data_IF_989206129803
#
_entry.id   IF_989206129803
#
_cell.length_a   1.000
_cell.length_b   1.000
_cell.length_c   1.000
_cell.angle_alpha   90.00
_cell.angle_beta   90.00
_cell.angle_gamma   90.00
#
_symmetry.space_group_name_H-M   'P 1'
#
loop_
_entity.id
_entity.type
_entity.pdbx_description
1 polymer ?
#
# COMPACT_ATOMS: atom_id res chain seq x y z
N UNK A 1 7.69 -13.85 -7.73
CA UNK A 1 8.39 -14.33 -6.49
C UNK A 1 8.18 -13.41 -4.79
N UNK A 2 6.77 -12.76 -5.13
CA UNK A 2 6.09 -12.27 -4.08
C UNK A 2 5.35 -12.84 -2.78
N UNK A 3 5.00 -13.95 -3.31
CA UNK A 3 3.90 -14.89 -2.34
C UNK A 3 4.43 -14.77 -1.17
N UNK A 4 5.64 -15.08 -0.71
CA UNK A 4 6.70 -15.12 0.73
C UNK A 4 6.50 -14.01 1.13
N UNK A 5 6.73 -12.94 0.96
CA UNK A 5 6.62 -11.84 1.41
C UNK A 5 5.07 -11.78 2.01
N UNK A 6 4.51 -11.58 1.42
CA UNK A 6 2.90 -11.62 1.56
C UNK A 6 2.27 -12.65 3.13
N UNK A 7 2.92 -13.81 2.78
CA UNK A 7 2.69 -14.94 3.89
C UNK A 7 3.53 -14.43 5.02
N UNK A 8 4.54 -13.99 4.90
CA UNK A 8 5.08 -13.51 6.11
C UNK A 8 4.60 -12.21 7.27
N UNK A 9 4.09 -11.37 5.95
CA UNK A 9 3.11 -10.28 6.64
C UNK A 9 1.97 -11.02 7.22
N UNK A 10 1.16 -11.85 6.97
CA UNK A 10 0.21 -12.18 7.27
C UNK A 10 0.59 -13.17 8.90
N UNK A 11 1.60 -14.14 8.39
CA UNK A 11 1.85 -14.81 10.11
C UNK A 11 2.53 -13.28 11.24
N UNK A 12 2.78 -12.77 10.33
CA UNK A 12 3.67 -11.45 11.86
C UNK A 12 2.28 -11.12 12.49
N UNK A 13 1.56 -10.66 12.24
CA UNK A 13 0.20 -10.39 12.91
C UNK A 13 -1.53 -10.79 12.36
N UNK A 14 -1.90 -10.67 12.92
CA UNK A 14 -3.40 -11.03 13.05
C UNK A 14 -4.02 -10.34 11.86
N UNK A 15 -5.24 -11.42 11.00
CA UNK A 15 -5.93 -11.13 9.89
C UNK A 15 -6.50 -10.01 10.21
N UNK A 16 -6.63 -8.98 9.32
CA UNK A 16 -8.27 -8.13 9.34
C UNK A 16 -8.09 -6.82 10.27
N UNK A 17 -6.72 -6.24 10.95
CA UNK A 17 -6.36 -5.30 11.01
C UNK A 17 -5.38 -4.12 9.98
N UNK A 18 -4.97 -4.67 8.98
CA UNK A 18 -4.22 -4.14 8.00
C UNK A 18 -4.79 -4.05 6.45
N UNK A 19 -4.40 -3.33 5.70
CA UNK A 19 -4.25 -3.78 4.36
C UNK A 19 -3.20 -3.13 3.48
N UNK A 20 -2.64 -4.01 1.96
CA UNK A 20 -2.31 -3.30 1.26
C UNK A 20 -2.21 -2.16 0.51
N UNK A 21 -2.06 -1.00 0.78
CA UNK A 21 -2.05 0.15 -0.09
C UNK A 21 -0.35 1.13 -0.19
N UNK A 22 -0.93 2.18 -0.77
CA UNK A 22 0.43 3.31 -0.71
C UNK A 22 1.51 2.88 -2.04
N UNK A 23 2.69 3.25 -1.75
CA UNK A 23 3.76 2.71 -3.01
C UNK A 23 3.73 1.62 -3.56
N UNK A 24 3.50 0.51 -2.79
CA UNK A 24 3.42 -0.90 -2.62
C UNK A 24 2.29 -0.81 -4.18
N UNK A 25 1.21 -0.77 -3.26
CA UNK A 25 -0.04 -0.67 -4.87
C UNK A 25 0.08 0.05 -5.80
N UNK A 26 -0.14 1.30 -5.32
CA UNK A 26 0.29 2.50 -6.72
C UNK A 26 1.37 1.93 -7.89
N UNK A 27 2.40 1.67 -7.01
CA UNK A 27 3.72 0.62 -8.53
C UNK A 27 2.75 -0.02 -8.99
N UNK A 28 2.26 -1.39 -8.17
CA UNK A 28 1.53 -2.72 -8.76
C UNK A 28 0.61 -1.95 -9.99
N UNK A 29 -0.49 -1.38 -9.78
CA UNK A 29 -1.53 -0.47 -10.78
C UNK A 29 -0.72 0.62 -11.33
N UNK A 30 0.80 0.41 -11.73
CA UNK A 30 1.25 1.47 -12.82
C UNK A 30 0.91 2.92 -12.54
N UNK A 31 0.48 3.12 -11.59
CA UNK A 31 0.01 5.07 -11.01
C UNK A 31 1.57 5.64 -10.54
N UNK A 32 2.48 5.38 -10.39
CA UNK A 32 3.87 5.38 -10.18
C UNK A 32 4.76 4.22 -11.13
N UNK A 33 5.77 5.56 -11.56
CA UNK A 33 6.91 3.89 -11.93
C UNK A 33 7.80 3.82 -11.11
N UNK A 34 8.08 3.87 -10.01
CA UNK A 34 9.17 3.78 -8.89
C UNK A 34 8.82 2.32 -8.63
N UNK A 35 10.14 1.10 -8.11
CA UNK A 35 9.43 -0.16 -7.45
C UNK A 35 9.80 0.16 -6.02
N UNK A 36 8.68 0.31 -5.23
CA UNK A 36 9.38 0.61 -3.90
C UNK A 36 10.24 -1.16 -3.29
N UNK A 37 11.06 -0.46 -2.08
CA UNK A 37 11.70 -1.48 -1.25
C UNK A 37 11.28 -2.16 -0.62
N UNK A 38 9.83 -2.26 -0.17
CA UNK A 38 9.26 -1.89 1.01
C UNK A 38 7.84 -2.88 0.48
N UNK A 39 7.07 -3.34 1.41
CA UNK A 39 5.90 -3.88 1.57
C UNK A 39 5.10 -3.12 2.58
N UNK A 40 4.39 -2.03 2.06
CA UNK A 40 3.68 -1.12 3.14
C UNK A 40 1.89 -1.40 3.55
N UNK A 41 1.42 -1.60 4.41
CA UNK A 41 0.38 -2.04 5.09
C UNK A 41 0.13 -0.93 5.70
N UNK A 42 -0.82 -0.52 5.43
CA UNK A 42 -2.16 0.60 6.82
C UNK A 42 -2.76 -0.74 7.60
N UNK A 43 -2.36 -0.29 8.52
CA UNK A 43 -2.88 -0.69 9.89
C UNK A 43 -3.88 0.43 11.14
N UNK A 44 -5.23 -0.10 11.40
CA UNK A 44 -5.33 0.43 12.65
C UNK A 44 -4.57 0.27 13.99
N UNK A 45 -3.80 -0.44 14.03
CA UNK A 45 -3.33 -0.55 15.39
C UNK A 45 -2.08 0.05 16.07
N UNK A 46 -1.61 0.01 14.89
CA UNK A 46 0.55 0.14 14.91
C UNK A 46 0.77 0.65 13.66
N UNK A 47 1.85 1.05 13.99
CA UNK A 47 3.12 1.08 13.31
C UNK A 47 4.56 0.09 13.47
N UNK A 48 5.07 -0.55 12.36
CA UNK A 48 6.27 -1.02 12.67
C UNK A 48 6.46 -1.54 11.81
N UNK A 49 8.24 -1.39 11.42
CA UNK A 49 8.81 -2.24 10.12
C UNK A 49 9.59 -3.46 10.45
N UNK A 50 9.46 -4.52 10.24
CA UNK A 50 9.96 -5.94 9.98
C UNK A 50 10.76 -5.41 9.30
N UNK A 51 12.12 -6.29 9.30
CA UNK A 51 13.57 -6.51 8.07
C UNK A 51 12.92 -8.13 8.40
N UNK A 52 12.97 -8.99 7.50
CA UNK A 52 12.71 -10.15 7.09
C UNK A 52 13.99 -10.35 5.77
N UNK A 53 14.18 -11.93 6.01
CA UNK A 53 15.17 -12.24 4.60
C UNK A 53 14.68 -12.33 3.36
N UNK A 54 13.75 -12.19 3.54
CA UNK A 54 12.41 -11.76 1.70
C UNK A 54 12.39 -10.30 1.53
N UNK A 55 12.69 -9.58 2.69
CA UNK A 55 12.26 -7.96 2.41
C UNK A 55 11.98 -7.19 3.57
N UNK A 56 11.52 -5.87 3.07
CA UNK A 56 11.14 -5.02 4.43
C UNK A 56 9.61 -5.15 4.27
N UNK A 57 9.09 -5.28 5.24
CA UNK A 57 7.26 -5.25 5.76
C UNK A 57 7.15 -3.68 6.52
N UNK A 58 6.77 -2.82 6.28
CA UNK A 58 6.41 -1.54 6.79
C UNK A 58 4.62 -1.52 6.82
N UNK A 59 4.22 -1.29 8.32
CA UNK A 59 3.08 -1.11 8.43
C UNK A 59 2.83 0.32 9.30
N UNK A 60 2.10 1.46 8.82
CA UNK A 60 1.40 2.86 9.22
C UNK A 60 -0.06 2.71 9.85
N UNK A 61 0.13 3.22 11.15
CA UNK A 61 -0.64 3.52 11.34
C UNK A 61 -1.76 4.95 11.12
N UNK A 62 -3.11 4.11 10.88
CA UNK A 62 -4.09 4.93 10.68
C UNK A 62 -5.20 5.16 11.77
N UNK A 63 -5.08 6.03 12.46
CA UNK A 63 -6.86 6.26 12.76
C UNK A 63 -8.05 6.30 12.57
N UNK A 64 -9.15 5.58 12.45
CA UNK A 64 -9.69 5.90 11.49
C UNK A 64 -11.28 4.82 12.49
N UNK A 65 -12.36 4.87 11.97
CA UNK A 65 -13.54 4.08 12.16
C UNK A 65 -12.87 2.68 12.04
N UNK A 66 -13.06 1.66 12.73
CA UNK A 66 -13.21 0.40 12.39
C UNK A 66 -14.13 0.40 11.55
N UNK A 67 -15.28 0.67 11.11
CA UNK A 67 -16.32 0.19 10.31
C UNK A 67 -16.31 0.24 8.86
N UNK A 68 -15.31 1.79 8.86
CA UNK A 68 -15.10 1.99 7.51
C UNK A 68 -13.54 1.88 6.79
N UNK A 69 -12.68 0.81 7.56
CA UNK A 69 -11.64 0.99 7.68
C UNK A 69 -10.87 0.48 6.35
N UNK A 70 -11.85 -0.71 5.84
CA UNK A 70 -11.79 -1.54 4.76
C UNK A 70 -12.76 -1.03 3.62
N UNK A 71 -13.38 0.01 3.95
CA UNK A 71 -14.09 0.60 2.45
C UNK A 71 -12.84 0.54 1.31
N UNK A 72 -13.65 0.58 0.26
CA UNK A 72 -12.84 0.43 -0.93
C UNK A 72 -11.20 -0.37 -0.77
N UNK A 73 -11.77 -1.74 0.06
CA UNK A 73 -10.71 -2.79 0.01
C UNK A 73 -11.36 -4.00 -0.77
N UNK A 74 -10.09 -4.95 -1.33
CA UNK A 74 -10.97 -6.23 -1.35
C UNK A 74 -9.82 -7.35 -0.99
N UNK A 75 -10.30 -8.03 -0.41
CA UNK A 75 -9.29 -9.60 0.22
C UNK A 75 -8.84 -10.21 -0.80
N UNK A 76 -8.10 -10.41 -1.19
CA UNK A 76 -7.01 -10.90 -2.31
C UNK A 76 -7.01 -12.90 -1.81
N UNK A 77 -7.21 -13.65 -1.90
CA UNK A 77 -7.18 -14.99 -1.68
C UNK A 77 -6.12 -15.59 -2.71
N UNK A 78 -5.14 -15.21 -3.37
CA UNK A 78 -3.79 -15.82 -3.13
C UNK A 78 -2.48 -15.27 -2.41
N UNK A 79 -2.60 -14.09 -2.20
CA UNK A 79 -1.88 -13.44 -0.98
C UNK A 79 -2.23 -13.42 0.37
N UNK A 80 -3.88 -13.58 0.46
CA UNK A 80 -4.11 -14.12 2.05
C UNK A 80 -4.53 -12.78 2.49
N UNK A 81 -4.33 -11.80 2.07
CA UNK A 81 -3.97 -10.15 2.52
C UNK A 81 -5.33 -9.18 2.11
N UNK A 82 -6.01 -8.15 2.93
CA UNK A 82 -6.18 -7.04 2.60
C UNK A 82 -5.73 -6.47 1.45
N UNK A 83 -6.22 -5.63 0.39
CA UNK A 83 -5.96 -4.97 -0.85
C UNK A 83 -6.80 -3.40 -1.04
N UNK A 84 -5.91 -2.19 -0.40
CA UNK A 84 -6.87 -1.25 -1.06
C UNK A 84 -7.32 -1.33 -2.71
N UNK A 85 -8.05 -0.66 -3.15
CA UNK A 85 -8.44 -0.63 -4.74
C UNK A 85 -7.33 0.91 -4.58
N UNK A 86 -7.52 1.33 -6.84
CA UNK A 86 -6.80 2.17 -6.98
C UNK A 86 -7.31 3.89 -5.91
N UNK A 87 -8.24 3.86 -5.70
CA UNK A 87 -8.80 4.53 -5.11
C UNK A 87 -8.40 5.57 -4.12
N UNK A 88 -8.18 4.11 -3.18
CA UNK A 88 -8.59 3.69 -1.66
C UNK A 88 -6.88 4.08 -1.51
N UNK A 89 -5.64 3.97 -2.39
CA UNK A 89 -4.50 3.67 -1.95
C UNK A 89 -4.21 5.15 -2.62
N UNK A 90 -4.96 6.10 -3.57
CA UNK A 90 -4.40 7.28 -4.03
C UNK A 90 -5.10 8.06 -2.56
N UNK A 91 -6.01 7.94 -2.15
CA UNK A 91 -6.22 9.05 -0.89
C UNK A 91 -5.35 8.66 0.91
N UNK A 92 -5.02 7.09 0.37
CA UNK A 92 -3.85 6.89 1.54
C UNK A 92 -2.39 7.76 1.56
N UNK A 93 -2.04 8.09 0.21
CA UNK A 93 -0.76 8.35 -0.24
C UNK A 93 -1.15 10.29 -0.05
N UNK A 94 -2.17 10.89 -0.83
CA UNK A 94 -2.40 12.09 0.43
C UNK A 94 -2.83 12.68 1.72
N UNK A 95 -2.92 11.13 2.31
CA UNK A 95 -3.57 11.36 3.91
C UNK A 95 -2.20 10.94 4.11
N UNK A 96 -0.84 10.06 4.28
CA UNK A 96 0.35 10.00 4.65
C UNK A 96 1.55 10.94 3.96
N UNK A 97 1.06 12.07 3.47
CA UNK A 97 2.01 12.71 2.57
C UNK A 97 3.20 12.07 1.85
N UNK A 98 3.04 11.12 0.96
CA UNK A 98 4.31 10.47 0.42
C UNK A 98 4.10 9.54 -0.87
N UNK A 99 4.61 10.12 -1.72
CA UNK A 99 4.65 9.71 -2.71
C UNK A 99 3.89 10.38 -3.77
N UNK A 100 3.10 11.68 -3.14
CA UNK A 100 2.48 12.35 -3.86
C UNK A 100 2.39 13.13 -5.10
N UNK A 101 3.68 13.35 -4.97
CA UNK A 101 4.53 14.69 -6.27
C UNK A 101 4.55 12.92 -7.70
N UNK A 102 5.49 11.98 -6.81
CA UNK A 102 5.55 11.28 -7.95
C UNK A 102 4.22 10.35 -8.95
N UNK A 103 3.07 10.66 -7.99
CA UNK A 103 1.86 10.04 -8.13
C UNK A 103 1.19 10.95 -9.40
N UNK A 104 1.25 12.80 -8.95
CA UNK A 104 0.68 13.98 -9.82
C UNK A 104 1.78 14.06 -11.50
N UNK A 105 3.11 13.70 -11.06
CA UNK A 105 4.36 13.45 -12.39
C UNK A 105 3.92 12.59 -12.86
N UNK A 106 3.52 11.31 -12.58
CA UNK A 106 2.92 10.17 -13.37
C UNK A 106 1.60 10.49 -14.36
N UNK A 107 0.69 11.26 -13.41
CA UNK A 107 -0.65 11.84 -13.75
C UNK A 107 -0.59 13.05 -15.37
N UNK A 108 0.44 13.57 -14.67
CA UNK A 108 0.64 14.54 -15.92
C UNK A 108 1.03 14.16 -17.49
N UNK A 109 2.06 12.98 -17.08
CA UNK A 109 2.63 12.39 -18.10
C UNK A 109 1.70 11.45 -18.96
N UNK A 110 0.91 10.66 -18.06
CA UNK A 110 -0.16 10.18 -18.53
C UNK A 110 -1.41 10.36 -19.20
N UNK A 111 -1.87 11.74 -18.98
CA UNK A 111 -2.62 12.95 -19.70
C UNK A 111 -2.20 13.55 -20.95
N UNK A 112 -0.40 13.18 -21.03
CA UNK A 112 0.36 14.01 -22.52
C UNK A 112 0.92 15.29 -21.92
N UNK A 113 0.99 15.73 -20.80
CA UNK A 113 2.10 16.64 -20.44
C UNK A 113 3.38 16.22 -20.47
N UNK A 114 4.40 16.40 -20.98
CA UNK A 114 5.47 16.47 -20.88
C UNK A 114 6.06 17.37 -20.39
N UNK A 115 6.15 17.92 -19.10
CA UNK A 115 6.95 18.84 -18.40
C UNK A 115 8.15 19.64 -19.64
N UNK A 116 8.09 21.00 -20.12
CA UNK A 116 9.04 21.74 -21.05
C UNK A 116 10.42 22.14 -20.09
#
# INVERSE_FOLDING_TARGET
MLFQEYEVANHLRNKGYSYLSLETLLSQEGLISQIPNRLTFVSLKFSHTYHTPYGIIEYVQKKENPERFFDDCYYDENCQVWVANPKKAIDDIYRFNRSVDLYEEQKMKDEGYYGF
#
